data_IF_995820816225
#
_entry.id   IF_995820816225
#
_cell.length_a   1.000
_cell.length_b   1.000
_cell.length_c   1.000
_cell.angle_alpha   90.00
_cell.angle_beta   90.00
_cell.angle_gamma   90.00
#
_symmetry.space_group_name_H-M   'P 1'
#
loop_
_entity.id
_entity.type
_entity.pdbx_description
1 polymer ?
#
# COMPACT_ATOMS: atom_id res chain seq x y z
N UNK A 1 -8.84 -32.58 -3.35
CA UNK A 1 -9.14 -31.73 -1.94
C UNK A 1 -9.09 -30.87 -2.02
N UNK A 2 -10.53 -29.86 -1.77
CA UNK A 2 -10.04 -28.58 -2.41
C UNK A 2 -9.26 -27.68 -0.77
N UNK A 3 -8.27 -27.61 -2.05
CA UNK A 3 -7.84 -26.26 -0.62
C UNK A 3 -8.27 -25.41 -0.10
N UNK A 4 -8.16 -25.44 1.34
CA UNK A 4 -8.92 -24.74 1.90
C UNK A 4 -8.29 -22.69 2.03
N UNK A 5 -8.83 -22.35 1.26
CA UNK A 5 -8.82 -20.50 1.26
C UNK A 5 -8.10 -20.06 2.38
N UNK A 6 -7.73 -19.78 3.32
CA UNK A 6 -7.39 -18.66 4.53
C UNK A 6 -7.27 -17.44 3.96
N UNK A 7 -7.95 -17.34 4.78
CA UNK A 7 -7.99 -15.68 4.57
C UNK A 7 -7.40 -14.53 5.32
N UNK A 8 -7.02 -14.84 6.10
CA UNK A 8 -6.41 -14.49 7.16
C UNK A 8 -5.09 -15.61 7.58
N UNK A 9 -3.53 -14.90 7.50
CA UNK A 9 -2.41 -14.96 7.54
C UNK A 9 -1.62 -14.94 8.49
N UNK A 10 -1.93 -13.63 9.19
CA UNK A 10 -0.89 -12.48 9.83
C UNK A 10 -0.08 -12.17 8.94
N UNK A 11 0.43 -11.18 9.21
CA UNK A 11 1.18 -10.24 8.12
C UNK A 11 1.25 -8.73 8.64
N UNK A 12 1.39 -7.59 7.90
CA UNK A 12 1.50 -6.06 8.16
C UNK A 12 2.27 -6.27 7.58
N UNK A 13 3.10 -4.85 8.67
CA UNK A 13 4.52 -4.61 8.84
C UNK A 13 5.48 -5.39 8.80
N UNK A 14 4.80 -6.38 9.42
CA UNK A 14 5.64 -7.37 9.91
C UNK A 14 5.91 -8.35 8.61
N UNK A 15 5.67 -8.20 8.04
CA UNK A 15 5.87 -9.17 6.38
C UNK A 15 7.09 -8.31 5.14
N UNK A 16 7.33 -7.31 5.67
CA UNK A 16 7.95 -6.79 4.39
C UNK A 16 9.28 -7.20 5.03
N UNK A 17 10.35 -7.59 3.72
CA UNK A 17 11.61 -7.83 4.01
C UNK A 17 12.43 -7.47 4.93
N UNK A 18 13.73 -8.01 5.09
CA UNK A 18 14.34 -7.46 6.00
C UNK A 18 15.12 -6.31 5.13
N UNK A 19 15.69 -5.01 6.00
CA UNK A 19 16.45 -4.16 5.34
C UNK A 19 17.51 -4.37 5.09
N UNK A 20 18.05 -5.91 5.55
CA UNK A 20 19.90 -5.75 5.22
C UNK A 20 19.34 -6.57 3.79
N UNK A 21 18.51 -7.53 3.45
CA UNK A 21 18.37 -8.20 2.05
C UNK A 21 17.77 -7.17 1.26
N UNK A 22 16.72 -6.21 1.33
CA UNK A 22 16.88 -5.33 0.68
C UNK A 22 17.88 -4.44 0.21
N UNK A 23 18.88 -3.99 0.86
CA UNK A 23 19.37 -2.84 0.85
C UNK A 23 20.39 -3.34 -0.33
N UNK A 24 20.78 -4.95 0.11
CA UNK A 24 21.89 -5.55 -1.30
C UNK A 24 20.69 -5.61 -2.53
N UNK A 25 19.91 -5.51 -2.85
CA UNK A 25 18.80 -5.36 -4.17
C UNK A 25 18.97 -3.99 -4.35
N UNK A 26 18.93 -3.28 -3.80
CA UNK A 26 18.13 -2.05 -4.23
C UNK A 26 20.09 -1.11 -4.68
N UNK A 27 20.79 -1.68 -3.70
CA UNK A 27 22.40 -1.19 -4.56
C UNK A 27 22.62 -1.47 -5.68
N UNK A 28 21.89 -2.36 -6.18
CA UNK A 28 22.42 -3.05 -7.61
C UNK A 28 21.79 -2.37 -8.61
N UNK A 29 20.37 -1.66 -8.42
CA UNK A 29 19.78 -0.65 -9.48
C UNK A 29 20.79 0.60 -9.44
N UNK A 30 20.69 1.27 -11.17
CA UNK A 30 21.10 1.96 -11.86
C UNK A 30 20.90 2.95 -10.59
N UNK A 31 21.61 4.21 -10.23
CA UNK A 31 20.93 5.25 -9.57
C UNK A 31 21.01 6.13 -10.70
N UNK A 32 19.63 6.87 -10.85
CA UNK A 32 19.39 7.89 -11.31
C UNK A 32 19.40 9.01 -10.60
N UNK A 33 19.90 10.15 -10.97
CA UNK A 33 19.65 11.38 -10.10
C UNK A 33 19.15 12.76 -11.05
N UNK A 34 18.00 12.67 -10.44
CA UNK A 34 17.04 13.65 -10.38
C UNK A 34 16.93 14.56 -9.22
N UNK A 35 17.21 16.10 -9.49
CA UNK A 35 17.57 17.07 -8.93
C UNK A 35 15.81 17.62 -8.16
N UNK A 36 14.95 16.98 -8.66
CA UNK A 36 13.69 17.50 -8.72
C UNK A 36 13.19 15.76 -7.30
N UNK A 37 14.06 14.73 -7.31
CA UNK A 37 13.65 14.04 -6.35
C UNK A 37 14.60 14.23 -5.19
N UNK A 38 13.49 15.30 -3.99
CA UNK A 38 13.66 15.06 -3.16
C UNK A 38 14.30 14.54 -1.65
N UNK A 39 13.34 13.58 -1.77
CA UNK A 39 14.09 12.06 -1.11
C UNK A 39 13.22 10.92 -1.57
N UNK A 40 14.20 10.05 -1.41
CA UNK A 40 14.05 8.88 -2.60
C UNK A 40 14.08 7.46 -1.75
N UNK A 41 14.55 6.50 -2.00
CA UNK A 41 14.83 5.33 -1.40
C UNK A 41 16.18 5.31 -0.88
N UNK A 42 17.16 5.98 -0.91
CA UNK A 42 18.36 5.95 -0.74
C UNK A 42 18.59 6.44 1.20
N UNK A 43 17.10 6.92 1.64
CA UNK A 43 17.43 8.05 3.27
C UNK A 43 16.56 7.13 3.61
N UNK A 44 16.40 5.76 3.37
CA UNK A 44 14.84 4.55 4.28
C UNK A 44 13.86 5.79 4.97
N UNK A 45 13.45 7.03 4.51
CA UNK A 45 12.14 7.53 4.60
C UNK A 45 10.68 7.13 4.32
N UNK A 46 9.88 7.03 4.97
CA UNK A 46 8.44 6.62 4.92
C UNK A 46 7.59 6.83 3.38
N UNK A 47 8.35 7.90 2.81
CA UNK A 47 7.66 8.19 1.62
C UNK A 47 8.60 8.79 0.52
N UNK A 48 8.33 8.50 -0.95
CA UNK A 48 9.21 9.65 -1.67
C UNK A 48 8.80 10.69 -1.80
N UNK A 49 9.39 11.94 -2.30
CA UNK A 49 8.77 12.72 -2.35
C UNK A 49 9.79 13.81 -3.51
N UNK A 50 8.84 14.53 -4.98
CA UNK A 50 9.48 14.51 -6.15
C UNK A 50 8.80 16.39 -6.04
N UNK A 51 9.72 17.10 -6.50
CA UNK A 51 9.22 18.73 -6.26
C UNK A 51 8.35 18.96 -7.83
N UNK A 52 7.71 19.55 -8.08
CA UNK A 52 6.65 19.87 -9.05
C UNK A 52 6.90 21.16 -9.34
N UNK A 53 6.53 21.98 -8.24
CA UNK A 53 7.09 23.38 -8.39
C UNK A 53 8.03 23.89 -7.35
N UNK A 54 7.98 25.50 -7.35
CA UNK A 54 9.11 25.93 -6.25
C UNK A 54 8.35 25.96 -4.80
N UNK A 55 7.39 25.74 -4.92
CA UNK A 55 6.00 25.91 -3.81
C UNK A 55 5.55 24.30 -3.56
N UNK A 56 5.54 23.64 -4.60
CA UNK A 56 4.93 21.99 -4.63
C UNK A 56 5.68 21.24 -4.84
N UNK A 57 5.37 19.82 -3.84
CA UNK A 57 6.06 18.53 -4.35
C UNK A 57 4.97 18.01 -3.71
N UNK A 58 5.08 16.54 -3.95
CA UNK A 58 4.00 15.64 -4.85
C UNK A 58 4.96 14.31 -3.35
N UNK A 59 4.37 13.65 -2.64
CA UNK A 59 4.75 12.71 -1.82
C UNK A 59 3.87 11.44 -2.32
N UNK A 60 4.49 10.27 -1.97
CA UNK A 60 3.97 8.76 -3.00
C UNK A 60 4.99 7.93 -1.89
N UNK A 61 3.34 6.39 -1.62
CA UNK A 61 4.09 5.78 -0.85
C UNK A 61 2.79 4.72 -1.42
N UNK A 62 3.34 3.41 -1.22
CA UNK A 62 2.86 2.41 -1.58
C UNK A 62 3.26 0.87 -0.65
N UNK A 63 1.95 0.54 0.04
CA UNK A 63 1.79 -0.46 1.13
C UNK A 63 0.43 -1.37 0.58
N UNK A 64 1.23 -2.32 0.90
CA UNK A 64 0.43 -3.38 0.53
C UNK A 64 0.40 -5.12 1.52
N UNK A 65 -0.04 -5.65 1.89
CA UNK A 65 -0.05 -7.38 2.82
C UNK A 65 -0.99 -7.56 2.78
N UNK A 66 -0.84 -9.11 3.28
CA UNK A 66 -1.98 -10.20 3.44
C UNK A 66 -2.65 -9.45 4.39
N UNK A 67 -3.94 -10.41 4.53
CA UNK A 67 -4.61 -9.79 6.09
C UNK A 67 -4.10 -10.37 7.23
N UNK A 68 -4.10 -9.89 8.14
CA UNK A 68 -4.02 -9.96 9.54
C UNK A 68 -4.75 -10.17 10.39
N UNK A 69 -6.63 -9.47 10.05
CA UNK A 69 -7.48 -9.95 10.80
C UNK A 69 -8.61 -10.69 9.91
N UNK A 70 -9.79 -11.01 10.62
CA UNK A 70 -11.00 -11.92 10.22
C UNK A 70 -12.00 -11.15 9.34
N UNK A 71 -12.04 -9.80 9.80
CA UNK A 71 -12.97 -9.01 9.18
C UNK A 71 -12.41 -8.20 8.17
N UNK A 72 -13.14 -8.74 7.10
CA UNK A 72 -12.58 -7.94 5.58
C UNK A 72 -12.72 -6.46 5.28
N UNK A 73 -13.47 -6.03 6.03
CA UNK A 73 -13.92 -4.50 6.20
C UNK A 73 -13.18 -3.88 7.35
N UNK A 74 -12.92 -4.30 8.37
CA UNK A 74 -11.96 -3.89 9.42
C UNK A 74 -10.52 -4.56 8.71
N UNK A 75 -9.77 -4.68 7.61
CA UNK A 75 -8.54 -5.16 6.94
C UNK A 75 -8.31 -4.31 6.12
N UNK A 76 -9.41 -3.94 5.40
CA UNK A 76 -9.51 -2.77 4.52
C UNK A 76 -8.88 -1.40 5.02
N UNK A 77 -9.75 -1.29 5.72
CA UNK A 77 -9.51 0.30 6.92
C UNK A 77 -7.98 0.21 7.44
N UNK A 78 -7.23 -0.72 8.03
CA UNK A 78 -6.44 -1.28 8.35
C UNK A 78 -5.26 -1.03 6.81
N UNK A 79 -5.22 -1.59 6.15
CA UNK A 79 -4.71 -1.16 5.02
C UNK A 79 -4.45 0.31 4.31
N UNK A 80 -5.34 0.72 4.74
CA UNK A 80 -5.90 2.18 4.40
C UNK A 80 -5.10 2.99 4.85
N UNK A 81 -5.23 3.08 6.46
CA UNK A 81 -4.57 3.69 7.49
C UNK A 81 -2.82 3.53 7.44
N UNK A 82 -2.52 2.46 7.38
CA UNK A 82 -0.95 1.79 7.09
C UNK A 82 -0.12 2.77 6.38
N UNK A 83 -0.60 2.70 4.79
CA UNK A 83 -0.32 3.91 3.48
C UNK A 83 -0.62 4.86 3.75
N UNK A 84 -2.05 5.72 4.61
CA UNK A 84 -1.85 7.18 4.29
C UNK A 84 -0.99 7.44 5.38
N UNK A 85 -1.12 6.85 6.43
CA UNK A 85 0.45 7.05 7.92
C UNK A 85 1.30 7.68 7.30
N UNK A 86 2.01 7.28 6.12
CA UNK A 86 3.55 7.98 5.68
C UNK A 86 3.03 8.69 5.00
N UNK A 87 2.16 9.22 4.56
CA UNK A 87 1.61 10.60 3.86
C UNK A 87 1.68 11.33 4.99
N UNK A 88 1.11 11.44 6.17
CA UNK A 88 0.85 12.37 7.23
C UNK A 88 2.46 12.19 7.85
N UNK A 89 3.61 11.19 8.19
CA UNK A 89 4.44 11.24 8.55
C UNK A 89 5.64 11.77 7.36
N UNK A 90 5.39 12.37 6.61
CA UNK A 90 6.19 13.51 5.59
C UNK A 90 5.74 14.90 5.63
N UNK A 91 4.49 15.20 6.51
CA UNK A 91 3.80 16.28 6.27
C UNK A 91 2.81 16.50 5.28
N UNK A 92 2.90 15.08 4.55
CA UNK A 92 1.95 15.83 3.31
C UNK A 92 0.11 15.63 3.59
N UNK A 93 -0.54 15.92 2.68
CA UNK A 93 -2.23 15.75 2.58
C UNK A 93 -2.32 14.70 1.49
N UNK A 94 -3.65 13.86 2.06
CA UNK A 94 -4.12 12.97 1.06
C UNK A 94 -4.73 13.77 0.12
N UNK A 95 -4.77 13.35 -1.12
CA UNK A 95 -5.24 13.74 -2.43
C UNK A 95 -6.03 12.66 -3.32
N UNK A 96 -5.29 11.40 -3.47
CA UNK A 96 -5.77 10.31 -4.06
C UNK A 96 -5.15 9.19 -3.15
N UNK A 97 -5.97 8.71 -3.79
CA UNK A 97 -5.40 6.62 -3.82
C UNK A 97 -5.68 6.22 -4.91
N UNK A 98 -4.71 5.18 -4.98
CA UNK A 98 -5.08 3.84 -5.89
C UNK A 98 -5.19 2.30 -4.50
N UNK A 99 -6.09 1.36 -5.33
CA UNK A 99 -6.12 0.26 -4.60
C UNK A 99 -4.82 -0.99 -5.64
N UNK A 100 -4.43 -1.21 -4.28
CA UNK A 100 -3.17 -3.07 -4.86
C UNK A 100 -4.63 -4.35 -4.56
N UNK A 101 -4.74 -4.97 -5.69
CA UNK A 101 -5.43 -5.86 -4.86
C UNK A 101 -5.27 -7.27 -5.58
N UNK A 102 -4.70 -8.36 -4.92
CA UNK A 102 -4.46 -9.72 -5.21
C UNK A 102 -5.71 -10.30 -4.41
N UNK A 103 -6.48 -11.30 -5.65
CA UNK A 103 -7.52 -12.23 -4.68
C UNK A 103 -7.80 -12.93 -5.72
N UNK A 104 -8.15 -14.43 -4.81
CA UNK A 104 -8.54 -15.68 -5.22
C UNK A 104 -9.76 -15.63 -6.09
N UNK A 105 -9.73 -16.55 -7.34
CA UNK A 105 -10.78 -16.54 -8.14
C UNK A 105 -11.94 -17.27 -7.89
N UNK A 106 -11.40 -18.51 -7.05
CA UNK A 106 -12.36 -19.26 -6.20
C UNK A 106 -13.41 -18.62 -4.73
N UNK A 107 -12.66 -17.34 -4.08
CA UNK A 107 -13.00 -16.79 -3.27
C UNK A 107 -14.45 -15.83 -3.53
N UNK A 108 -14.98 -15.82 -2.62
CA UNK A 108 -16.41 -14.96 -2.55
C UNK A 108 -16.19 -13.48 -2.65
N UNK A 109 -16.53 -12.89 -4.15
CA UNK A 109 -16.27 -11.74 -4.24
C UNK A 109 -17.12 -10.65 -3.33
N UNK A 110 -17.86 -11.21 -2.40
CA UNK A 110 -18.36 -9.92 -1.39
C UNK A 110 -17.78 -9.79 0.03
N UNK A 111 -16.27 -10.68 0.32
CA UNK A 111 -15.13 -10.59 0.79
C UNK A 111 -14.60 -8.94 0.13
N UNK A 112 -14.03 -9.17 -0.93
CA UNK A 112 -13.46 -8.19 -1.60
C UNK A 112 -13.88 -6.67 -1.56
N UNK A 113 -15.36 -6.76 -1.38
CA UNK A 113 -16.36 -5.69 -1.76
C UNK A 113 -16.13 -4.95 -0.53
N UNK A 114 -16.00 -6.10 0.92
CA UNK A 114 -15.94 -5.29 2.11
C UNK A 114 -14.61 -4.92 2.22
N UNK A 115 -13.68 -5.71 1.69
CA UNK A 115 -12.06 -4.61 2.04
C UNK A 115 -12.23 -3.49 1.54
N UNK A 116 -12.70 -3.43 -0.38
CA UNK A 116 -12.61 -2.46 -0.50
C UNK A 116 -13.43 -0.88 0.05
N UNK A 117 -14.16 -1.61 0.04
CA UNK A 117 -15.38 -0.49 0.78
C UNK A 117 -14.49 0.05 2.33
N UNK A 118 -14.03 -0.86 3.15
CA UNK A 118 -13.00 -0.11 4.37
C UNK A 118 -12.03 0.43 4.04
N UNK A 119 -11.53 0.06 2.79
CA UNK A 119 -10.13 1.52 2.47
C UNK A 119 -11.07 2.63 1.88
N UNK A 120 -11.94 2.21 1.20
CA UNK A 120 -12.52 3.70 0.28
C UNK A 120 -13.22 4.67 1.66
N UNK A 121 -13.39 4.09 2.87
CA UNK A 121 -14.26 5.17 3.64
C UNK A 121 -13.01 5.72 4.48
N UNK A 122 -11.94 4.97 4.54
CA UNK A 122 -10.58 5.11 5.18
C UNK A 122 -9.95 6.61 3.81
N UNK A 123 -9.76 6.32 2.86
CA UNK A 123 -9.47 7.07 2.19
C UNK A 123 -10.41 8.79 1.90
N UNK A 124 -11.89 8.38 2.12
CA UNK A 124 -12.35 9.41 2.09
C UNK A 124 -12.72 10.18 3.34
N UNK A 125 -12.54 9.62 5.09
CA UNK A 125 -12.13 10.23 6.37
C UNK A 125 -10.99 11.36 6.09
N UNK A 126 -10.08 10.69 5.47
CA UNK A 126 -8.41 11.42 5.41
C UNK A 126 -8.78 12.54 3.90
N UNK A 127 -9.65 12.96 3.82
CA UNK A 127 -10.43 14.00 2.86
C UNK A 127 -9.39 13.73 1.38
N UNK A 128 -9.61 12.43 0.84
CA UNK A 128 -8.80 12.05 -0.10
C UNK A 128 -9.97 11.09 -1.34
N UNK A 129 -9.24 11.44 -2.61
CA UNK A 129 -10.31 10.42 -3.43
C UNK A 129 -9.91 9.03 -3.55
N UNK A 130 -10.33 7.98 -3.53
CA UNK A 130 -10.16 6.69 -4.73
C UNK A 130 -10.15 6.98 -6.05
N UNK A 131 -8.89 6.92 -6.81
CA UNK A 131 -9.10 7.75 -8.48
C UNK A 131 -9.15 6.08 -9.09
N UNK A 132 -8.88 4.88 -8.38
CA UNK A 132 -8.76 3.62 -9.38
C UNK A 132 -8.14 2.61 -8.28
N UNK A 133 -6.65 1.98 -9.58
CA UNK A 133 -6.05 1.03 -9.33
C UNK A 133 -5.49 -0.50 -9.71
N UNK A 134 -5.25 -1.33 -9.54
CA UNK A 134 -5.11 -2.93 -10.41
C UNK A 134 -5.19 -3.96 -9.65
N UNK A 135 -5.96 -4.38 -10.31
CA UNK A 135 -5.98 -5.73 -9.42
C UNK A 135 -6.09 -7.60 -10.24
N UNK A 136 -4.97 -8.30 -9.52
CA UNK A 136 -4.89 -9.57 -10.23
C UNK A 136 -5.34 -11.03 -9.03
N UNK A 137 -5.36 -11.91 -10.24
CA UNK A 137 -5.80 -13.07 -9.34
C UNK A 137 -4.39 -13.62 -9.08
N UNK A 138 -4.58 -13.93 -7.71
CA UNK A 138 -3.79 -14.83 -6.92
C UNK A 138 -4.52 -15.61 -6.34
N UNK A 139 -3.22 -16.42 -5.69
CA UNK A 139 -3.94 -17.58 -4.49
C UNK A 139 -4.12 -17.13 -3.30
N UNK A 140 -3.67 -16.11 -3.04
CA UNK A 140 -3.80 -15.27 -1.52
C UNK A 140 -3.78 -13.83 -1.96
N UNK A 141 -5.15 -13.49 -0.70
CA UNK A 141 -5.38 -12.30 -1.16
C UNK A 141 -4.53 -10.98 -0.22
N UNK A 142 -4.02 -10.35 -0.89
CA UNK A 142 -3.47 -8.97 -0.37
C UNK A 142 -4.12 -7.68 -1.48
N UNK A 143 -4.09 -6.59 0.07
CA UNK A 143 -4.54 -5.17 -0.42
C UNK A 143 -3.60 -4.11 0.44
N UNK A 144 -3.90 -3.15 -0.80
CA UNK A 144 -2.94 -1.71 -0.02
C UNK A 144 -3.92 -0.17 -1.37
#
# INVERSE_FOLDING_TARGET
MSEEIVFCRGGGCTAKLGPGALARVLDRLPKTRDPNLLIGYDGSDDAAVYKLTDDLAMVQTLDFFPPMVEDPYIFGQIAAANALSDIYAMGGQVKTALNIVCFPKTMDLNILGKIMQGGSEKVREAGGVLAGGHSIADSDVKYG
#
